data_IF_521011452430
#
_entry.id   IF_521011452430
#
_cell.length_a   1.000
_cell.length_b   1.000
_cell.length_c   1.000
_cell.angle_alpha   90.00
_cell.angle_beta   90.00
_cell.angle_gamma   90.00
#
_symmetry.space_group_name_H-M   'P 1'
#
loop_
_entity.id
_entity.type
_entity.pdbx_description
1 polymer ?
#
# COMPACT_ATOMS: atom_id res chain seq x y z
N UNK A 1 -19.30 -4.67 -13.74
CA UNK A 1 -18.11 -5.50 -14.26
C UNK A 1 -18.58 -6.39 -12.97
N UNK A 2 -18.63 -7.94 -13.12
CA UNK A 2 -18.92 -9.11 -11.97
C UNK A 2 -17.27 -9.29 -11.58
N UNK A 3 -17.31 -8.17 -10.35
CA UNK A 3 -16.00 -8.65 -10.01
C UNK A 3 -16.01 -9.80 -8.81
N UNK A 4 -14.99 -10.74 -9.40
CA UNK A 4 -15.14 -11.76 -8.75
C UNK A 4 -14.40 -11.19 -6.95
N UNK A 5 -15.32 -11.19 -6.12
CA UNK A 5 -15.15 -10.82 -4.43
C UNK A 5 -14.16 -12.15 -3.60
N UNK A 6 -13.20 -11.97 -2.86
CA UNK A 6 -12.96 -13.39 -2.40
C UNK A 6 -12.16 -12.81 -1.01
N UNK A 7 -13.37 -13.28 0.21
CA UNK A 7 -13.06 -12.89 1.19
C UNK A 7 -12.37 -13.75 2.05
N UNK A 8 -10.53 -13.20 2.60
CA UNK A 8 -9.76 -13.35 2.92
C UNK A 8 -10.06 -13.88 4.95
N UNK A 9 -11.42 -13.48 5.82
CA UNK A 9 -11.17 -13.32 6.70
C UNK A 9 -12.35 -15.17 6.94
N UNK A 10 -12.99 -15.41 5.42
CA UNK A 10 -13.63 -16.26 5.52
C UNK A 10 -13.63 -17.72 5.08
N UNK A 11 -11.89 -17.54 4.56
CA UNK A 11 -11.33 -18.73 4.23
C UNK A 11 -10.00 -19.00 4.65
N UNK A 12 -9.48 -20.32 5.01
CA UNK A 12 -7.73 -20.06 5.13
C UNK A 12 -7.24 -19.88 3.93
N UNK A 13 -5.91 -19.85 4.15
CA UNK A 13 -4.94 -19.36 3.61
C UNK A 13 -4.31 -20.37 2.22
N UNK A 14 -5.10 -21.67 2.73
CA UNK A 14 -4.74 -22.94 1.20
C UNK A 14 -5.99 -23.29 0.90
N UNK A 15 -7.33 -22.82 0.82
CA UNK A 15 -8.31 -22.35 0.73
C UNK A 15 -8.55 -21.90 -0.45
N UNK A 16 -8.04 -20.22 0.22
CA UNK A 16 -7.90 -18.89 -0.40
C UNK A 16 -6.92 -19.12 -1.93
N UNK A 17 -5.78 -19.98 -1.47
CA UNK A 17 -5.00 -20.69 -2.98
C UNK A 17 -5.47 -21.43 -3.88
N UNK A 18 -6.18 -22.22 -3.36
CA UNK A 18 -6.68 -23.40 -4.26
C UNK A 18 -8.06 -23.04 -5.11
N UNK A 19 -8.76 -21.72 -4.30
CA UNK A 19 -9.87 -21.27 -5.40
C UNK A 19 -9.00 -20.03 -6.49
N UNK A 20 -7.99 -19.82 -5.79
CA UNK A 20 -7.50 -18.84 -7.28
C UNK A 20 -6.00 -19.20 -8.14
N UNK A 21 -6.26 -20.85 -7.98
CA UNK A 21 -5.62 -21.99 -8.40
C UNK A 21 -6.47 -22.14 -9.48
N UNK A 22 -7.68 -22.63 -9.58
CA UNK A 22 -8.59 -22.87 -10.22
C UNK A 22 -8.85 -21.72 -11.48
N UNK A 23 -9.34 -20.28 -10.16
CA UNK A 23 -9.69 -19.36 -11.61
C UNK A 23 -8.13 -19.23 -12.52
N UNK A 24 -7.20 -19.20 -12.06
CA UNK A 24 -5.85 -19.86 -12.93
C UNK A 24 -5.97 -20.37 -14.25
N UNK A 25 -6.59 -21.31 -13.64
CA UNK A 25 -6.09 -22.51 -14.28
C UNK A 25 -7.53 -22.44 -15.54
N UNK A 26 -8.44 -21.81 -15.59
CA UNK A 26 -9.72 -20.49 -16.37
C UNK A 26 -9.00 -19.77 -16.95
N UNK A 27 -8.57 -18.52 -16.11
CA UNK A 27 -8.34 -17.57 -16.79
C UNK A 27 -6.64 -17.12 -16.69
N UNK A 28 -6.03 -17.26 -17.52
CA UNK A 28 -4.90 -17.56 -17.95
C UNK A 28 -3.73 -16.07 -17.23
N UNK A 29 -4.53 -14.72 -16.63
CA UNK A 29 -4.18 -13.55 -16.40
C UNK A 29 -5.04 -13.12 -15.17
N UNK A 30 -4.50 -13.64 -14.52
CA UNK A 30 -5.38 -12.63 -12.99
C UNK A 30 -4.67 -11.32 -12.60
N UNK A 31 -5.51 -10.59 -11.99
CA UNK A 31 -5.32 -9.05 -11.03
C UNK A 31 -6.07 -8.82 -10.16
N UNK A 32 -5.49 -8.87 -8.95
CA UNK A 32 -5.69 -8.94 -7.32
C UNK A 32 -5.99 -7.33 -7.29
N UNK A 33 -6.76 -6.97 -6.52
CA UNK A 33 -7.37 -5.56 -6.27
C UNK A 33 -8.11 -5.66 -4.87
N UNK A 34 -8.01 -4.82 -3.76
CA UNK A 34 -8.65 -4.41 -2.65
C UNK A 34 -7.53 -4.06 -1.61
N UNK A 35 -7.73 -4.24 -0.23
CA UNK A 35 -7.01 -3.35 0.98
C UNK A 35 -5.49 -3.71 0.35
N UNK A 36 -4.77 -2.71 1.20
CA UNK A 36 -3.46 -3.05 2.04
C UNK A 36 -3.78 -3.81 3.12
N UNK A 37 -3.37 -5.20 3.13
CA UNK A 37 -3.94 -6.08 4.17
C UNK A 37 -4.77 -7.16 3.82
N UNK A 38 -5.28 -6.58 2.82
CA UNK A 38 -6.26 -8.05 2.14
C UNK A 38 -5.72 -9.24 1.79
N UNK A 39 -4.07 -9.32 1.77
CA UNK A 39 -3.32 -10.51 1.75
C UNK A 39 -3.00 -10.74 0.05
N UNK A 40 -3.20 -9.74 -1.36
CA UNK A 40 -2.84 -10.11 -2.60
C UNK A 40 -1.73 -10.98 -2.09
N UNK A 41 -0.32 -9.74 -1.92
CA UNK A 41 0.96 -10.61 -2.40
C UNK A 41 1.08 -11.87 -1.83
N UNK A 42 0.93 -12.09 -0.35
CA UNK A 42 0.60 -13.19 0.29
C UNK A 42 0.09 -14.45 -0.75
N UNK A 43 -1.31 -14.23 -1.18
CA UNK A 43 -1.87 -15.42 -1.96
C UNK A 43 -1.12 -15.54 -2.93
N UNK A 44 -0.83 -14.74 -3.28
CA UNK A 44 -0.14 -14.53 -5.22
C UNK A 44 1.70 -15.46 -4.88
N UNK A 45 2.33 -15.26 -3.48
CA UNK A 45 3.17 -16.35 -3.46
C UNK A 45 3.16 -17.23 -3.29
N UNK A 46 1.50 -17.59 -2.53
CA UNK A 46 1.26 -19.29 -2.02
C UNK A 46 1.12 -20.00 -3.70
N UNK A 47 0.46 -18.90 -4.40
CA UNK A 47 -0.02 -19.96 -5.93
C UNK A 47 1.38 -20.18 -6.54
N UNK A 48 2.41 -19.26 -6.80
CA UNK A 48 3.14 -19.57 -7.30
C UNK A 48 3.29 -21.27 -8.00
N UNK A 49 3.55 -21.88 -8.72
CA UNK A 49 4.02 -22.85 -9.18
C UNK A 49 4.21 -23.12 -10.65
N UNK A 50 4.50 -24.66 -11.02
CA UNK A 50 5.21 -24.41 -12.35
C UNK A 50 4.45 -24.02 -13.35
N UNK A 51 3.07 -23.76 -13.19
CA UNK A 51 2.04 -22.94 -14.38
C UNK A 51 2.12 -22.05 -14.02
N UNK A 52 2.64 -21.23 -13.08
CA UNK A 52 2.90 -19.56 -13.46
C UNK A 52 4.30 -18.98 -14.06
N UNK A 53 3.74 -18.30 -14.92
CA UNK A 53 5.03 -17.74 -15.79
C UNK A 53 5.56 -16.21 -15.16
N UNK A 54 4.51 -15.24 -14.61
CA UNK A 54 4.75 -14.31 -14.28
C UNK A 54 3.73 -13.81 -12.81
N UNK A 55 4.59 -13.42 -11.82
CA UNK A 55 4.01 -12.17 -10.77
C UNK A 55 4.32 -10.76 -10.82
N UNK A 56 3.60 -9.50 -11.03
CA UNK A 56 4.33 -8.67 -10.62
C UNK A 56 3.14 -7.54 -10.00
N UNK A 57 4.06 -7.21 -8.87
CA UNK A 57 3.37 -5.81 -7.91
C UNK A 57 3.36 -4.40 -8.96
N UNK A 58 1.65 -3.93 -9.08
CA UNK A 58 1.99 -2.82 -9.62
C UNK A 58 2.26 -1.76 -8.52
N UNK A 59 3.05 -0.18 -9.11
CA UNK A 59 3.58 0.89 -7.99
C UNK A 59 2.48 1.55 -8.01
N UNK A 60 1.52 1.43 -7.58
CA UNK A 60 0.10 2.42 -7.34
C UNK A 60 0.07 2.70 -6.09
N UNK A 61 -0.16 3.88 -5.45
CA UNK A 61 0.39 4.45 -3.89
C UNK A 61 -1.11 3.78 -3.00
N UNK A 62 -2.17 3.56 -3.75
CA UNK A 62 -3.50 3.45 -2.64
C UNK A 62 -3.50 1.89 -1.90
N UNK A 63 -3.26 0.83 -3.18
CA UNK A 63 -2.99 -0.47 -2.80
C UNK A 63 -2.60 -1.35 -4.31
N UNK A 64 -1.37 -1.50 -3.89
CA UNK A 64 -0.52 -2.10 -5.27
C UNK A 64 -1.21 -3.68 -5.64
N UNK A 65 -1.64 -3.45 -7.02
CA UNK A 65 -3.07 -4.54 -7.43
C UNK A 65 -1.37 -5.52 -7.47
N UNK A 66 -1.58 -7.02 -7.79
CA UNK A 66 -0.91 -7.77 -8.07
C UNK A 66 -1.10 -8.64 -9.51
N UNK A 67 -0.57 -8.63 -10.19
CA UNK A 67 -0.39 -9.36 -11.41
C UNK A 67 -0.16 -11.01 -11.36
N UNK A 68 -0.43 -11.93 -12.06
CA UNK A 68 -0.49 -13.14 -11.97
C UNK A 68 -0.70 -13.44 -13.51
N UNK A 69 0.30 -13.99 -14.47
CA UNK A 69 0.18 -14.62 -15.64
C UNK A 69 0.42 -16.07 -15.58
N UNK A 70 0.11 -16.82 -16.59
CA UNK A 70 0.22 -18.02 -16.86
C UNK A 70 1.02 -18.44 -17.56
N UNK A 71 1.52 -19.40 -17.61
CA UNK A 71 3.07 -19.94 -18.22
C UNK A 71 3.47 -19.92 -19.62
N UNK A 72 1.98 -20.44 -20.27
CA UNK A 72 1.70 -20.79 -21.60
C UNK A 72 1.26 -19.32 -21.82
N UNK A 73 1.05 -18.45 -21.55
CA UNK A 73 0.43 -17.13 -21.88
C UNK A 73 1.52 -16.05 -21.92
N UNK A 74 2.50 -16.33 -20.73
CA UNK A 74 3.63 -15.70 -20.68
C UNK A 74 4.91 -16.07 -22.10
N UNK A 75 4.41 -17.39 -22.48
CA UNK A 75 5.50 -17.40 -24.05
C UNK A 75 5.08 -16.86 -24.66
N UNK A 76 3.98 -17.01 -24.85
CA UNK A 76 2.98 -16.64 -26.45
C UNK A 76 3.18 -14.95 -26.11
N UNK A 77 2.98 -14.19 -24.81
CA UNK A 77 3.33 -13.15 -25.00
C UNK A 77 5.18 -12.21 -24.98
N UNK A 78 5.63 -13.08 -25.04
CA UNK A 78 6.97 -12.91 -25.38
C UNK A 78 7.47 -13.24 -26.86
N UNK A 79 6.66 -13.80 -27.47
CA UNK A 79 7.03 -14.19 -29.10
C UNK A 79 6.02 -13.03 -30.00
N UNK A 80 4.97 -12.69 -29.43
CA UNK A 80 4.18 -11.45 -29.87
C UNK A 80 5.04 -10.05 -29.85
N UNK A 81 5.39 -9.80 -30.95
CA UNK A 81 5.76 -7.92 -31.39
C UNK A 81 4.52 -7.34 -30.66
N UNK A 82 5.16 -6.41 -29.70
CA UNK A 82 3.38 -5.51 -29.59
C UNK A 82 4.08 -4.19 -30.40
N UNK A 83 5.34 -3.68 -30.28
CA UNK A 83 6.22 -2.47 -30.69
C UNK A 83 7.43 -2.85 -31.48
N UNK A 84 8.01 -1.99 -31.74
CA UNK A 84 9.68 -1.77 -32.33
C UNK A 84 10.08 -0.31 -31.86
N UNK A 85 11.47 -0.45 -31.32
CA UNK A 85 11.39 0.56 -30.54
C UNK A 85 13.23 0.91 -31.47
N UNK A 86 13.24 2.43 -32.45
CA UNK A 86 14.52 2.75 -32.44
C UNK A 86 15.47 3.13 -31.92
N UNK A 87 16.54 2.35 -31.80
CA UNK A 87 17.84 2.65 -30.73
C UNK A 87 18.46 3.92 -31.30
N UNK A 88 19.56 4.51 -30.16
CA UNK A 88 19.32 5.90 -30.21
C UNK A 88 20.92 5.50 -31.25
N UNK A 89 21.37 4.60 -32.38
CA UNK A 89 22.33 4.32 -32.80
C UNK A 89 22.10 3.91 -33.79
N UNK A 90 23.28 4.02 -35.13
CA UNK A 90 23.18 4.03 -36.58
C UNK A 90 23.65 2.81 -36.67
N UNK A 91 24.13 2.04 -38.01
CA UNK A 91 24.66 0.68 -38.35
C UNK A 91 25.54 1.98 -39.65
N UNK A 92 27.12 0.78 -39.85
CA UNK A 92 28.02 1.23 -40.37
C UNK A 92 27.31 1.87 -41.87
N UNK A 93 26.36 1.60 -42.74
CA UNK A 93 25.79 2.40 -43.22
C UNK A 93 24.87 3.85 -43.18
N UNK A 94 24.55 4.16 -41.99
CA UNK A 94 23.99 5.41 -41.49
C UNK A 94 22.60 5.19 -41.38
N UNK A 95 22.05 3.79 -41.53
CA UNK A 95 20.71 3.50 -41.29
C UNK A 95 20.22 3.21 -39.91
N UNK A 96 19.14 3.69 -39.67
CA UNK A 96 18.27 3.45 -38.11
C UNK A 96 18.02 1.89 -37.66
N UNK A 97 18.33 1.62 -36.47
CA UNK A 97 18.22 -0.17 -36.01
C UNK A 97 17.03 0.24 -34.96
N UNK A 98 16.44 -0.84 -35.41
CA UNK A 98 15.37 -0.80 -34.22
C UNK A 98 15.29 -2.32 -33.89
N UNK A 99 14.74 -2.34 -32.52
CA UNK A 99 14.34 -3.34 -31.57
C UNK A 99 13.47 -3.82 -31.39
N UNK A 100 12.69 -5.26 -31.90
CA UNK A 100 11.66 -5.45 -31.59
C UNK A 100 11.02 -5.36 -30.09
N UNK A 101 10.10 -4.92 -29.00
CA UNK A 101 9.39 -5.02 -28.29
C UNK A 101 8.30 -6.59 -28.35
N UNK A 102 8.61 -7.04 -27.51
CA UNK A 102 7.63 -8.42 -27.15
C UNK A 102 6.60 -7.21 -26.22
N UNK A 103 4.92 -8.15 -26.56
CA UNK A 103 4.06 -8.03 -25.94
C UNK A 103 4.68 -7.84 -23.98
N UNK A 104 5.22 -9.18 -23.67
CA UNK A 104 5.54 -9.39 -22.33
C UNK A 104 6.24 -7.96 -21.85
N UNK A 105 7.10 -7.64 -22.88
CA UNK A 105 7.97 -6.60 -22.04
C UNK A 105 7.16 -5.17 -22.03
N UNK A 106 6.05 -4.99 -22.65
CA UNK A 106 5.01 -3.86 -22.87
C UNK A 106 4.29 -3.88 -21.73
N UNK A 107 3.71 -4.81 -21.58
CA UNK A 107 2.76 -5.29 -20.33
C UNK A 107 3.67 -5.39 -18.94
N UNK A 108 4.92 -5.80 -18.76
CA UNK A 108 6.20 -5.46 -17.42
C UNK A 108 6.58 -4.08 -17.70
N UNK A 109 6.11 -3.43 -18.46
CA UNK A 109 6.47 -1.48 -18.65
C UNK A 109 5.59 -1.02 -18.42
N UNK A 110 4.41 -1.54 -18.73
CA UNK A 110 3.41 -0.78 -18.34
C UNK A 110 3.10 -0.88 -16.49
N UNK A 111 2.90 -1.83 -16.31
CA UNK A 111 3.11 -2.40 -14.86
C UNK A 111 4.38 -1.99 -13.56
N UNK A 112 5.37 -1.68 -14.33
CA UNK A 112 6.53 -1.05 -13.65
C UNK A 112 6.19 0.60 -13.80
N UNK A 113 5.58 1.27 -14.67
CA UNK A 113 5.48 2.42 -15.12
C UNK A 113 4.37 4.14 -15.13
N UNK A 114 3.53 2.81 -15.02
CA UNK A 114 2.17 3.58 -14.18
C UNK A 114 2.56 4.24 -13.06
N UNK A 115 2.38 5.60 -13.05
CA UNK A 115 2.81 6.65 -12.23
C UNK A 115 1.39 7.10 -11.98
N UNK A 116 0.67 7.15 -10.55
CA UNK A 116 -0.62 6.96 -10.43
C UNK A 116 -0.86 8.85 -10.17
N UNK A 117 -1.03 9.56 -11.21
CA UNK A 117 -1.24 11.35 -11.49
C UNK A 117 -2.65 10.79 -11.25
N UNK A 118 -3.03 11.98 -10.12
CA UNK A 118 -4.58 12.03 -10.06
C UNK A 118 -5.70 10.65 -9.50
N UNK A 119 -4.69 10.02 -8.87
CA UNK A 119 -5.15 8.98 -8.22
C UNK A 119 -6.56 8.01 -9.03
N UNK A 120 -5.63 7.39 -10.61
CA UNK A 120 -6.15 6.89 -11.17
C UNK A 120 -5.88 5.91 -11.50
N UNK A 121 -4.61 5.13 -11.11
CA UNK A 121 -3.57 4.29 -11.85
C UNK A 121 -4.01 2.60 -11.94
N UNK A 122 -4.98 2.46 -10.96
CA UNK A 122 -5.18 0.83 -10.62
C UNK A 122 -6.21 0.57 -12.00
N UNK A 123 -7.21 1.74 -12.11
CA UNK A 123 -8.55 1.49 -13.18
C UNK A 123 -7.68 1.73 -14.41
N UNK A 124 -6.79 2.32 -14.88
CA UNK A 124 -5.68 3.02 -16.12
C UNK A 124 -4.82 1.32 -16.39
N UNK A 125 -4.38 1.38 -15.32
CA UNK A 125 -3.44 -0.26 -15.72
C UNK A 125 -4.37 -1.33 -15.82
N UNK A 126 -5.45 -1.47 -15.13
CA UNK A 126 -6.50 -2.87 -15.61
C UNK A 126 -6.73 -2.68 -16.91
N UNK A 127 -7.25 -1.31 -17.44
CA UNK A 127 -7.88 -1.02 -18.77
C UNK A 127 -6.62 -0.98 -20.20
N UNK A 128 -5.23 -0.67 -19.67
CA UNK A 128 -3.59 -0.88 -20.15
C UNK A 128 -3.60 -2.33 -20.20
N UNK A 129 -3.56 -3.02 -19.60
CA UNK A 129 -3.00 -4.95 -19.26
C UNK A 129 -4.41 -5.39 -20.23
N UNK A 130 -5.51 -4.74 -20.71
CA UNK A 130 -6.88 -5.26 -21.05
C UNK A 130 -6.69 -5.30 -22.24
N UNK A 131 -6.64 -4.12 -22.68
CA UNK A 131 -5.95 -3.62 -24.09
C UNK A 131 -4.45 -4.31 -24.77
N UNK A 132 -3.78 -4.58 -23.74
CA UNK A 132 -2.51 -5.09 -24.66
C UNK A 132 -3.23 -6.61 -24.43
N UNK A 133 -3.85 -7.43 -23.33
CA UNK A 133 -3.87 -8.76 -23.56
C UNK A 133 -4.95 -9.19 -24.84
N UNK A 134 -5.74 -8.09 -25.00
CA UNK A 134 -6.33 -8.65 -26.56
C UNK A 134 -5.48 -9.10 -27.94
N UNK A 135 -4.66 -8.82 -27.98
CA UNK A 135 -3.71 -8.59 -28.57
C UNK A 135 -3.53 -10.06 -28.73
N UNK A 136 -3.20 -10.98 -27.56
CA UNK A 136 -3.35 -12.57 -27.49
C UNK A 136 -4.04 -12.98 -27.04
N UNK A 137 -5.23 -12.76 -27.32
CA UNK A 137 -6.95 -13.02 -26.76
C UNK A 137 -6.89 -14.18 -25.48
N UNK A 138 -6.52 -12.98 -25.06
CA UNK A 138 -6.41 -13.60 -23.29
C UNK A 138 -7.52 -12.41 -22.79
N UNK A 139 -8.34 -12.57 -21.86
CA UNK A 139 -8.75 -12.11 -21.28
C UNK A 139 -8.85 -11.49 -19.47
N UNK A 140 -8.35 -10.80 -19.36
CA UNK A 140 -7.78 -10.35 -17.70
C UNK A 140 -9.34 -10.60 -16.66
N UNK A 141 -8.87 -11.69 -16.04
CA UNK A 141 -10.09 -11.62 -14.52
C UNK A 141 -9.64 -10.60 -13.83
N UNK A 142 -10.13 -9.55 -12.81
CA UNK A 142 -9.85 -9.12 -11.76
C UNK A 142 -10.93 -9.77 -10.91
N UNK A 143 -10.07 -9.84 -9.85
CA UNK A 143 -10.34 -10.74 -8.50
C UNK A 143 -10.33 -9.60 -7.56
N UNK A 144 -11.38 -9.04 -6.44
CA UNK A 144 -10.96 -8.45 -5.19
C UNK A 144 -10.44 -9.18 -4.28
N UNK A 145 -9.54 -9.25 -3.46
CA UNK A 145 -9.24 -9.77 -2.15
C UNK A 145 -9.74 -8.55 -1.17
N UNK A 146 -10.94 -9.12 -0.39
CA UNK A 146 -11.45 -8.21 0.75
C UNK A 146 -11.13 -8.98 1.97
N UNK A 147 -11.22 -8.39 3.21
CA UNK A 147 -10.91 -9.12 4.45
C UNK A 147 -12.17 -8.33 5.67
N UNK A 148 -12.30 -8.50 6.65
CA UNK A 148 -13.16 -7.98 8.02
C UNK A 148 -12.09 -6.82 8.44
N UNK A 149 -12.29 -5.49 8.75
CA UNK A 149 -11.47 -4.86 8.83
C UNK A 149 -10.96 -4.70 10.47
N UNK A 150 -11.16 -5.47 11.35
CA UNK A 150 -10.36 -6.05 12.13
C UNK A 150 -9.53 -6.92 12.08
N UNK A 151 -9.27 -7.84 11.18
CA UNK A 151 -8.75 -8.78 10.62
C UNK A 151 -7.45 -7.80 9.94
N UNK A 152 -7.83 -6.64 9.14
CA UNK A 152 -6.75 -6.23 8.25
C UNK A 152 -6.01 -5.59 9.30
N UNK A 153 -6.45 -4.77 10.04
CA UNK A 153 -5.55 -4.61 11.06
C UNK A 153 -4.43 -5.33 12.13
N UNK A 154 -5.39 -6.49 12.24
CA UNK A 154 -4.12 -7.46 13.05
C UNK A 154 -3.13 -7.80 11.81
N UNK A 155 -3.19 -7.75 10.90
CA UNK A 155 -2.31 -8.20 9.85
C UNK A 155 -1.42 -7.45 9.29
N UNK A 156 -1.98 -5.67 9.33
CA UNK A 156 -1.31 -5.06 8.96
C UNK A 156 -0.30 -4.88 10.32
N UNK A 157 -0.37 -4.57 11.22
CA UNK A 157 0.35 -4.44 12.53
C UNK A 157 1.51 -5.79 12.96
N UNK A 158 1.34 -6.90 12.16
CA UNK A 158 2.32 -8.03 12.55
C UNK A 158 3.04 -8.46 10.95
N UNK A 159 2.93 -7.60 10.21
CA UNK A 159 2.84 -7.96 8.56
C UNK A 159 4.46 -8.28 8.29
N UNK A 160 5.05 -7.21 9.20
CA UNK A 160 6.56 -7.10 9.42
C UNK A 160 7.61 -8.43 9.95
N UNK A 161 6.69 -9.15 10.84
CA UNK A 161 7.26 -10.14 11.15
C UNK A 161 7.38 -11.60 10.67
N UNK A 162 6.63 -12.02 9.81
CA UNK A 162 6.75 -12.52 8.55
C UNK A 162 7.11 -12.29 7.06
N UNK A 163 7.64 -10.81 6.84
CA UNK A 163 8.07 -10.41 5.71
C UNK A 163 9.29 -10.95 5.08
N UNK A 164 10.24 -11.52 6.26
CA UNK A 164 11.88 -12.26 5.55
C UNK A 164 11.56 -13.55 4.80
N UNK A 165 10.59 -14.40 5.13
CA UNK A 165 9.94 -15.43 5.18
C UNK A 165 8.80 -15.54 3.84
N UNK A 166 8.21 -14.78 4.11
CA UNK A 166 7.40 -14.12 2.79
C UNK A 166 8.48 -13.99 1.44
N UNK A 167 9.18 -13.11 1.53
CA UNK A 167 10.09 -12.77 0.49
C UNK A 167 11.09 -14.00 0.25
N UNK A 168 11.58 -14.66 1.38
CA UNK A 168 12.32 -16.02 0.61
C UNK A 168 11.68 -17.19 0.17
N UNK A 169 10.42 -17.08 0.37
CA UNK A 169 9.50 -17.91 -0.62
C UNK A 169 9.02 -17.63 -2.20
N UNK A 170 8.96 -16.57 -2.35
CA UNK A 170 8.96 -15.45 -3.62
C UNK A 170 10.38 -15.90 -3.81
N UNK A 171 11.51 -15.82 -3.86
CA UNK A 171 12.46 -16.04 -4.20
C UNK A 171 13.47 -17.27 -4.34
N UNK A 172 12.93 -18.24 -3.58
CA UNK A 172 12.80 -19.82 -3.79
C UNK A 172 12.16 -20.03 -4.83
N UNK A 173 10.73 -19.48 -5.49
CA UNK A 173 9.68 -20.14 -6.52
C UNK A 173 10.05 -19.16 -7.48
N UNK A 174 10.75 -18.39 -7.54
CA UNK A 174 10.92 -17.59 -8.94
C UNK A 174 12.31 -18.52 -9.15
N UNK A 175 13.23 -19.15 -8.75
CA UNK A 175 14.34 -19.83 -9.01
C UNK A 175 13.96 -21.45 -9.10
N UNK A 176 13.01 -22.01 -9.09
CA UNK A 176 13.04 -23.28 -8.81
C UNK A 176 11.53 -23.31 -10.11
N UNK A 177 11.04 -22.61 -10.24
CA UNK A 177 9.71 -22.79 -11.38
C UNK A 177 10.16 -21.57 -12.67
N UNK A 178 10.83 -20.81 -12.69
CA UNK A 178 11.44 -20.01 -13.83
C UNK A 178 9.96 -18.87 -13.91
N UNK A 179 9.83 -18.28 -12.67
CA UNK A 179 8.63 -17.16 -13.02
C UNK A 179 9.75 -15.65 -13.11
N UNK A 180 9.33 -15.10 -13.99
CA UNK A 180 9.60 -13.53 -14.07
C UNK A 180 8.50 -13.06 -12.93
N UNK A 181 9.36 -11.71 -12.19
CA UNK A 181 9.13 -11.26 -11.25
C UNK A 181 9.85 -9.49 -10.83
N UNK A 182 9.19 -8.74 -11.02
CA UNK A 182 9.35 -7.69 -10.34
C UNK A 182 9.45 -7.02 -9.27
N UNK A 183 8.74 -7.82 -8.27
CA UNK A 183 8.66 -7.97 -6.64
C UNK A 183 10.23 -8.26 -5.63
N UNK A 184 11.19 -6.49 -5.56
CA UNK A 184 11.88 -6.21 -5.20
C UNK A 184 12.16 -6.46 -3.48
N UNK A 185 10.81 -6.29 -2.52
CA UNK A 185 10.84 -6.35 -0.94
C UNK A 185 9.06 -6.08 -1.04
N UNK A 186 9.20 -6.05 0.06
CA UNK A 186 8.14 -6.23 0.74
C UNK A 186 7.67 -5.43 2.33
N UNK A 187 6.59 -4.95 2.90
CA UNK A 187 7.08 -4.26 3.91
C UNK A 187 7.57 -5.48 5.31
N UNK A 188 8.72 -4.73 5.89
CA UNK A 188 9.59 -5.33 6.56
C UNK A 188 10.88 -6.11 6.08
N UNK A 189 10.69 -6.09 4.86
CA UNK A 189 11.99 -7.18 4.32
C UNK A 189 12.19 -6.61 2.79
N UNK A 190 13.40 -6.92 1.96
CA UNK A 190 14.01 -6.40 0.87
C UNK A 190 14.88 -7.54 0.29
N UNK A 191 15.15 -7.53 -0.94
CA UNK A 191 16.05 -8.67 -1.41
C UNK A 191 17.57 -7.96 -1.16
N UNK A 192 18.24 -8.43 -0.67
CA UNK A 192 20.00 -7.83 -0.26
C UNK A 192 20.71 -7.71 -1.47
N UNK A 193 20.66 -8.25 -2.78
CA UNK A 193 21.61 -8.57 -3.59
C UNK A 193 20.66 -8.28 -4.96
N UNK A 194 20.15 -6.91 -5.89
CA UNK A 194 18.82 -6.85 -6.62
C UNK A 194 19.33 -7.89 -8.02
N UNK A 195 20.37 -7.29 -8.38
CA UNK A 195 20.89 -7.78 -9.57
C UNK A 195 20.99 -9.60 -9.11
N UNK A 196 21.42 -10.32 -8.20
CA UNK A 196 21.62 -11.89 -8.64
C UNK A 196 20.18 -12.56 -7.93
N UNK A 197 19.58 -11.32 -7.63
CA UNK A 197 18.50 -11.41 -6.70
C UNK A 197 18.37 -12.44 -5.61
N UNK A 198 19.50 -12.54 -4.76
CA UNK A 198 20.04 -13.68 -3.48
C UNK A 198 19.86 -12.56 -2.03
N UNK A 199 19.61 -13.65 -1.24
CA UNK A 199 19.25 -13.20 0.24
C UNK A 199 18.35 -12.10 -0.15
N UNK A 200 17.64 -12.13 2.08
CA UNK A 200 16.79 -11.26 2.25
C UNK A 200 17.04 -10.60 3.23
N UNK A 201 17.32 -9.45 3.95
CA UNK A 201 17.32 -8.44 4.43
C UNK A 201 16.68 -7.53 4.78
N UNK A 202 16.20 -7.40 6.44
CA UNK A 202 15.92 -6.12 7.09
C UNK A 202 16.21 -4.39 6.26
N UNK A 203 15.27 -4.02 6.29
CA UNK A 203 15.35 -2.94 5.78
C UNK A 203 16.61 -2.03 6.68
N UNK A 204 17.44 -1.21 6.00
CA UNK A 204 18.47 -0.66 6.81
C UNK A 204 17.99 0.47 7.51
N UNK A 205 19.09 1.03 8.71
CA UNK A 205 18.42 2.42 9.28
C UNK A 205 18.29 3.74 8.84
N UNK A 206 18.37 3.86 7.51
CA UNK A 206 18.60 4.82 6.54
C UNK A 206 17.35 5.08 5.84
N UNK A 207 16.29 3.74 5.95
CA UNK A 207 15.35 3.67 4.77
C UNK A 207 14.17 3.16 5.94
N UNK A 208 12.99 4.50 5.08
CA UNK A 208 11.51 4.34 5.83
C UNK A 208 11.17 3.07 5.69
N UNK A 209 10.99 1.77 6.49
CA UNK A 209 9.96 0.81 6.50
C UNK A 209 8.29 1.43 7.10
N UNK A 210 7.23 0.61 6.66
CA UNK A 210 5.95 1.52 6.94
C UNK A 210 5.55 0.37 8.42
N UNK A 211 6.54 0.03 9.20
CA UNK A 211 6.11 -0.60 10.05
C UNK A 211 6.43 0.04 11.39
N UNK A 212 5.76 -0.87 12.67
CA UNK A 212 5.88 -0.67 13.76
C UNK A 212 7.08 -0.32 14.30
N UNK A 213 7.89 -0.88 13.80
CA UNK A 213 9.40 -0.86 14.21
C UNK A 213 10.14 0.55 13.90
N UNK A 214 9.41 1.38 12.92
CA UNK A 214 10.10 2.60 12.81
C UNK A 214 9.61 3.83 13.79
N UNK A 215 8.99 3.58 14.41
CA UNK A 215 8.26 3.94 15.75
C UNK A 215 9.41 3.91 16.57
N UNK A 216 9.48 5.27 17.38
CA UNK A 216 10.34 5.37 18.49
C UNK A 216 10.13 4.71 19.58
N UNK A 217 8.78 4.39 20.34
CA UNK A 217 8.25 3.62 20.94
C UNK A 217 6.39 4.18 20.57
N UNK A 218 5.40 3.28 20.95
CA UNK A 218 4.06 3.06 21.15
C UNK A 218 3.04 2.99 22.50
N UNK A 219 2.75 4.19 22.85
CA UNK A 219 2.16 4.03 24.42
C UNK A 219 0.28 3.88 24.18
N UNK A 220 0.65 2.32 25.01
CA UNK A 220 -0.87 2.33 24.35
C UNK A 220 -2.57 2.81 24.74
N UNK A 221 -3.42 3.02 23.90
CA UNK A 221 -4.49 4.20 24.56
C UNK A 221 -5.90 3.07 25.41
N UNK A 222 -5.94 1.83 25.31
CA UNK A 222 -6.98 1.05 26.22
C UNK A 222 -7.30 1.88 27.10
N UNK A 223 -8.65 2.55 27.46
CA UNK A 223 -9.17 2.68 28.46
C UNK A 223 -8.93 4.01 28.89
N UNK A 224 -7.99 5.28 27.64
CA UNK A 224 -7.92 6.54 28.22
C UNK A 224 -9.13 7.48 27.25
N UNK A 225 -8.93 8.62 27.75
CA UNK A 225 -9.57 9.58 26.93
C UNK A 225 -9.14 10.48 25.98
N UNK A 226 -10.22 10.83 24.64
CA UNK A 226 -8.80 12.20 24.48
C UNK A 226 -8.05 12.69 25.11
N UNK A 227 -8.84 13.82 25.92
CA UNK A 227 -8.09 14.17 26.81
C UNK A 227 -6.90 14.24 27.73
N UNK A 228 -6.48 12.77 28.00
CA UNK A 228 -5.62 11.95 28.41
C UNK A 228 -4.45 11.68 27.49
N UNK A 229 -5.29 11.56 25.84
CA UNK A 229 -3.83 10.93 24.92
C UNK A 229 -3.46 12.07 24.70
N UNK A 230 -4.14 13.33 24.27
CA UNK A 230 -3.29 14.55 23.95
C UNK A 230 -2.59 15.10 25.29
N UNK A 231 -2.63 14.75 26.43
CA UNK A 231 -1.56 15.18 27.53
C UNK A 231 -0.29 14.28 27.51
N UNK A 232 -0.29 12.78 27.40
CA UNK A 232 0.60 12.09 26.93
C UNK A 232 1.36 12.64 26.03
N UNK A 233 0.45 12.78 24.63
CA UNK A 233 1.38 13.40 23.11
C UNK A 233 2.09 14.82 23.64
N UNK A 234 1.75 15.82 24.06
CA UNK A 234 2.09 17.08 24.67
C UNK A 234 2.92 16.59 25.53
N UNK A 235 3.16 15.64 26.81
CA UNK A 235 4.39 15.29 27.75
C UNK A 235 5.57 14.82 26.97
N UNK A 236 5.25 13.55 25.50
CA UNK A 236 6.13 13.18 24.86
C UNK A 236 7.08 14.80 23.87
N UNK A 237 6.33 15.37 23.39
CA UNK A 237 6.65 16.53 22.71
C UNK A 237 7.26 17.38 23.20
N UNK A 238 7.15 17.51 24.42
CA UNK A 238 8.56 18.36 25.96
C UNK A 238 9.62 17.32 26.07
N UNK A 239 8.97 16.44 26.55
CA UNK A 239 10.36 15.62 27.67
C UNK A 239 11.26 15.19 26.92
N UNK A 240 11.04 14.98 25.35
CA UNK A 240 11.79 14.09 24.12
C UNK A 240 11.86 14.29 22.78
N UNK A 241 11.44 15.57 22.75
CA UNK A 241 11.38 16.34 21.98
C UNK A 241 11.03 15.26 20.38
N UNK A 242 9.92 15.24 20.51
CA UNK A 242 10.00 14.28 19.80
C UNK A 242 8.35 14.05 18.50
N UNK A 243 8.03 14.24 18.03
CA UNK A 243 6.55 13.98 17.28
C UNK A 243 5.82 12.86 17.81
N UNK A 244 4.33 12.67 17.66
CA UNK A 244 3.79 11.32 18.21
C UNK A 244 2.55 11.91 17.52
N UNK A 245 1.34 10.71 17.51
CA UNK A 245 -0.11 10.88 16.87
C UNK A 245 -0.45 9.57 17.13
N UNK A 246 -1.90 9.86 16.93
CA UNK A 246 -3.07 8.64 16.92
C UNK A 246 -4.57 9.27 16.09
N UNK A 247 -5.31 8.53 15.92
CA UNK A 247 -5.98 7.84 15.55
C UNK A 247 -7.50 8.20 16.17
N UNK A 248 -8.78 9.43 16.02
CA UNK A 248 -9.93 9.10 16.55
C UNK A 248 -10.89 9.14 15.49
N UNK A 249 -11.78 7.96 15.71
CA UNK A 249 -13.19 8.17 15.14
C UNK A 249 -14.18 8.93 15.72
N UNK A 250 -14.79 9.55 14.47
CA UNK A 250 -16.16 10.26 15.03
C UNK A 250 -17.19 9.79 14.10
N UNK A 251 -18.32 9.29 15.20
CA UNK A 251 -19.76 8.78 15.04
C UNK A 251 -20.83 9.75 15.14
N UNK A 252 -21.64 10.38 14.60
CA UNK A 252 -23.02 11.05 14.94
C UNK A 252 -22.35 11.78 15.95
N UNK A 253 -22.71 11.00 17.49
CA UNK A 253 -22.14 12.26 18.75
C UNK A 253 -21.11 11.63 19.49
N UNK A 254 -20.62 10.51 18.69
CA UNK A 254 -19.14 9.77 19.54
C UNK A 254 -18.18 9.82 19.32
N UNK A 255 -17.08 9.85 19.78
CA UNK A 255 -15.85 9.70 19.39
C UNK A 255 -14.89 8.58 20.30
N UNK A 256 -14.21 8.01 19.33
CA UNK A 256 -13.59 6.35 19.61
C UNK A 256 -12.23 6.75 19.52
N UNK A 257 -11.36 5.87 20.27
CA UNK A 257 -9.84 6.04 19.50
C UNK A 257 -9.43 4.80 19.35
N UNK A 258 -9.27 4.94 17.64
CA UNK A 258 -8.65 3.81 16.85
C UNK A 258 -7.43 3.67 17.12
N UNK A 259 -6.16 3.87 17.41
CA UNK A 259 -5.31 3.86 17.65
C UNK A 259 -4.51 4.25 19.09
N UNK A 260 -3.36 3.09 19.12
CA UNK A 260 -2.43 4.07 19.68
C UNK A 260 -1.43 5.44 19.36
N UNK A 261 -0.76 5.80 20.70
CA UNK A 261 -0.14 6.81 20.44
C UNK A 261 1.41 6.36 19.57
N UNK A 262 1.55 6.56 18.40
CA UNK A 262 2.84 6.27 17.92
C UNK A 262 3.61 7.36 17.97
N UNK A 263 4.87 7.08 18.57
CA UNK A 263 6.09 8.43 19.20
C UNK A 263 7.08 8.27 17.76
N UNK A 264 7.34 9.12 16.82
CA UNK A 264 8.15 9.57 15.89
C UNK A 264 9.25 9.35 15.90
N UNK A 265 10.22 8.32 15.25
CA UNK A 265 11.55 8.14 15.09
C UNK A 265 12.18 9.21 14.23
N UNK A 266 13.60 9.65 13.80
CA UNK A 266 14.22 10.78 13.02
C UNK A 266 13.55 9.94 11.34
N UNK A 267 13.09 8.48 11.38
CA UNK A 267 12.76 8.49 9.99
C UNK A 267 11.43 7.44 10.15
N UNK A 268 10.43 8.03 11.36
CA UNK A 268 9.08 7.56 10.72
C UNK A 268 8.29 9.13 10.03
N UNK A 269 7.06 8.47 9.39
CA UNK A 269 6.06 9.79 9.25
C UNK A 269 5.02 8.91 9.67
N UNK A 270 4.52 9.75 10.87
CA UNK A 270 3.58 9.43 12.11
C UNK A 270 1.92 9.18 11.07
N UNK A 271 1.85 10.72 10.23
CA UNK A 271 0.62 10.48 9.82
C UNK A 271 0.00 9.32 8.70
N UNK A 272 1.04 9.32 7.46
CA UNK A 272 0.97 8.45 6.60
C UNK A 272 1.08 6.97 7.28
N UNK A 273 1.80 6.64 8.39
CA UNK A 273 2.09 4.77 9.00
C UNK A 273 1.00 4.47 9.65
N UNK A 274 -0.11 5.67 10.40
CA UNK A 274 -1.05 5.68 11.40
C UNK A 274 -2.66 4.82 10.16
N UNK A 275 -2.62 5.74 9.06
CA UNK A 275 -3.83 5.84 8.21
C UNK A 275 -3.48 4.54 7.33
N UNK A 276 -2.34 3.71 7.17
CA UNK A 276 -2.27 2.65 6.40
C UNK A 276 -2.60 1.60 7.20
N UNK A 277 -1.50 1.77 8.69
CA UNK A 277 -1.98 0.47 9.50
C UNK A 277 -3.22 0.26 10.10
N UNK A 278 -3.64 1.71 10.85
CA UNK A 278 -4.77 1.45 11.46
C UNK A 278 -6.30 1.38 10.57
N UNK A 279 -5.93 2.35 9.44
CA UNK A 279 -7.05 2.47 8.92
C UNK A 279 -7.40 1.23 7.52
N UNK A 280 -6.31 1.57 6.64
CA UNK A 280 -5.91 1.06 5.28
C UNK A 280 -7.14 1.78 4.70
N UNK A 281 -7.05 2.18 3.72
CA UNK A 281 -7.68 3.29 2.58
C UNK A 281 -7.55 2.53 1.26
N UNK A 282 -8.81 2.18 0.89
CA UNK A 282 -8.86 1.81 -0.61
C UNK A 282 -9.05 2.92 -1.65
N UNK A 283 -9.15 2.99 -2.61
CA UNK A 283 -9.50 4.15 -3.52
C UNK A 283 -11.09 3.57 -4.11
N UNK A 284 -11.68 5.42 -3.80
CA UNK A 284 -12.97 5.29 -4.28
C UNK A 284 -13.19 5.94 -5.54
N UNK A 285 -14.27 4.73 -6.26
CA UNK A 285 -14.50 5.10 -7.62
C UNK A 285 -15.16 6.87 -7.59
N UNK A 286 -15.26 7.99 -7.54
CA UNK A 286 -15.87 9.40 -7.45
C UNK A 286 -14.92 10.16 -7.63
N UNK A 287 -16.06 11.50 -8.22
CA UNK A 287 -15.02 13.03 -8.38
C UNK A 287 -14.88 13.51 -6.91
N UNK A 288 -15.46 13.11 -5.66
CA UNK A 288 -15.36 13.57 -4.28
C UNK A 288 -14.73 12.94 -3.71
N UNK A 289 -13.75 13.30 -3.20
CA UNK A 289 -12.54 12.08 -2.40
C UNK A 289 -12.45 10.63 -3.05
N UNK A 290 -10.87 11.02 -2.85
CA UNK A 290 -10.14 9.84 -3.59
C UNK A 290 -9.96 8.59 -2.99
N UNK A 291 -9.97 8.26 -1.68
CA UNK A 291 -9.93 7.32 -0.57
C UNK A 291 -10.64 7.28 -0.02
N UNK A 292 -11.58 5.83 0.34
CA UNK A 292 -12.04 5.67 0.90
C UNK A 292 -12.12 4.49 1.92
N UNK A 293 -12.36 5.02 3.59
CA UNK A 293 -11.87 4.02 4.34
C UNK A 293 -12.94 2.84 4.84
N UNK A 294 -12.30 2.33 5.26
CA UNK A 294 -13.35 0.79 5.51
C UNK A 294 -14.03 1.17 6.81
N UNK A 295 -13.82 1.65 7.61
CA UNK A 295 -14.58 2.24 9.21
C UNK A 295 -15.53 3.44 8.46
N UNK A 296 -17.32 3.33 8.97
CA UNK A 296 -17.88 4.09 8.91
C UNK A 296 -17.66 5.45 9.72
N UNK A 297 -18.18 6.32 9.63
CA UNK A 297 -17.83 7.79 10.26
C UNK A 297 -16.81 8.90 9.41
N UNK A 298 -16.18 9.69 10.31
CA UNK A 298 -15.26 10.48 10.01
C UNK A 298 -13.44 10.32 10.70
N UNK A 299 -12.53 10.09 10.03
CA UNK A 299 -11.56 9.67 10.97
C UNK A 299 -10.75 10.77 11.15
N UNK A 300 -10.00 11.23 12.14
CA UNK A 300 -9.34 12.54 12.51
C UNK A 300 -7.68 11.72 12.85
N UNK A 301 -7.18 12.02 12.31
CA UNK A 301 -5.39 12.13 12.95
C UNK A 301 -5.65 13.43 13.50
N UNK A 302 -4.65 13.04 14.76
CA UNK A 302 -4.04 14.18 15.94
C UNK A 302 -3.05 13.93 15.77
N UNK A 303 -1.79 14.43 15.44
CA UNK A 303 -0.62 14.78 15.90
C UNK A 303 0.34 15.99 16.28
N UNK A 304 1.42 15.88 16.43
CA UNK A 304 2.48 16.77 17.26
C UNK A 304 3.43 17.22 16.37
N UNK A 305 3.71 18.42 16.05
CA UNK A 305 4.81 18.99 15.55
C UNK A 305 6.04 19.78 16.57
N UNK A 306 7.33 19.68 16.21
CA UNK A 306 8.35 20.24 17.18
C UNK A 306 8.89 21.71 17.13
N UNK A 307 8.59 21.93 15.39
CA UNK A 307 8.42 23.23 14.79
C UNK A 307 8.39 24.58 15.31
N UNK A 308 8.59 25.31 15.29
CA UNK A 308 8.77 26.70 16.25
C UNK A 308 7.56 27.53 15.67
N UNK A 309 7.32 27.56 14.06
CA UNK A 309 6.10 28.06 13.61
C UNK A 309 4.94 27.59 13.31
N UNK A 310 3.84 28.45 13.24
CA UNK A 310 2.66 27.48 13.48
C UNK A 310 1.89 26.66 12.28
N UNK A 311 1.17 26.22 12.44
CA UNK A 311 -0.22 25.81 11.67
C UNK A 311 0.19 24.40 10.83
N UNK A 312 -0.80 23.95 10.13
CA UNK A 312 -1.03 22.91 9.14
C UNK A 312 0.24 22.89 8.11
N UNK A 313 0.51 22.08 8.22
CA UNK A 313 1.88 21.82 7.05
C UNK A 313 0.83 21.76 5.35
N UNK A 314 1.70 21.98 4.54
CA UNK A 314 1.00 21.69 3.28
C UNK A 314 0.13 20.59 3.11
N UNK A 315 1.78 19.63 3.95
CA UNK A 315 1.10 17.85 3.61
C UNK A 315 -0.13 17.64 4.30
N UNK A 316 -0.37 17.72 5.35
CA UNK A 316 -1.50 18.38 6.66
C UNK A 316 -3.02 18.23 5.41
N UNK A 317 -2.88 19.70 4.94
CA UNK A 317 -4.27 20.23 4.15
C UNK A 317 -4.16 18.97 2.84
N UNK A 318 -3.48 18.52 2.28
CA UNK A 318 -2.82 17.77 0.89
C UNK A 318 -3.89 16.28 1.80
N UNK A 319 -3.44 15.84 2.72
CA UNK A 319 -3.83 14.47 3.29
C UNK A 319 -4.79 14.80 3.56
N UNK A 320 -5.09 15.74 4.60
CA UNK A 320 -7.15 15.84 5.12
C UNK A 320 -8.04 15.54 3.52
N UNK A 321 -7.72 16.56 2.70
CA UNK A 321 -8.36 16.81 1.08
C UNK A 321 -8.80 15.31 0.26
N UNK A 322 -6.94 14.78 -0.08
CA UNK A 322 -7.02 13.17 -0.16
C UNK A 322 -8.20 12.31 0.35
N UNK A 323 -7.70 11.92 1.50
CA UNK A 323 -8.06 11.08 2.26
C UNK A 323 -9.57 11.29 3.03
N UNK A 324 -9.85 12.26 2.67
CA UNK A 324 -11.06 12.88 3.65
C UNK A 324 -11.32 12.85 5.20
N UNK A 325 -9.98 12.99 5.41
CA UNK A 325 -9.95 13.13 6.84
C UNK A 325 -10.09 14.40 7.31
N UNK A 326 -10.27 14.66 8.90
CA UNK A 326 -9.38 15.36 10.01
C UNK A 326 -8.10 15.30 9.44
N UNK A 327 -7.32 16.38 10.02
CA UNK A 327 -6.14 16.12 10.56
C UNK A 327 -6.28 17.84 11.24
N UNK A 328 -5.48 17.35 12.84
CA UNK A 328 -5.44 18.14 13.89
C UNK A 328 -3.65 17.67 14.47
N UNK A 329 -3.44 19.02 14.99
CA UNK A 329 -1.98 19.23 15.31
C UNK A 329 -1.99 20.17 16.57
N UNK A 330 -1.38 19.38 17.29
CA UNK A 330 -1.11 20.16 18.75
C UNK A 330 0.53 20.17 18.93
N UNK A 331 1.27 21.52 19.08
CA UNK A 331 2.40 21.53 19.32
C UNK A 331 2.73 22.09 21.02
N UNK A 332 4.12 21.66 21.13
CA UNK A 332 4.35 21.63 22.48
C UNK A 332 4.12 23.00 23.34
N UNK A 333 3.54 24.02 22.78
CA UNK A 333 3.07 25.30 23.58
C UNK A 333 1.35 25.26 23.73
N UNK A 334 1.16 24.06 23.82
CA UNK A 334 -0.54 23.64 23.22
C UNK A 334 -1.15 24.53 22.34
N UNK A 335 -0.59 25.23 21.43
CA UNK A 335 -1.42 25.79 20.35
C UNK A 335 -1.83 24.46 19.15
N UNK A 336 -2.98 24.49 19.17
CA UNK A 336 -3.90 24.09 18.02
C UNK A 336 -4.29 24.52 16.82
N UNK A 337 -4.08 23.31 15.84
CA UNK A 337 -4.69 23.77 14.59
C UNK A 337 -5.09 22.40 13.61
N UNK A 338 -6.27 23.04 13.21
CA UNK A 338 -7.35 21.45 12.61
C UNK A 338 -7.52 21.93 11.39
N UNK A 339 -7.90 20.81 10.01
CA UNK A 339 -8.57 21.42 9.16
C UNK A 339 -10.22 21.83 9.08
N UNK A 340 -10.73 21.22 10.17
CA UNK A 340 -12.08 21.54 10.94
C UNK A 340 -11.91 22.53 11.76
N UNK A 341 -12.44 23.57 11.54
CA UNK A 341 -12.68 25.03 12.62
C UNK A 341 -13.38 24.13 13.76
N UNK A 342 -14.18 23.39 13.71
CA UNK A 342 -15.27 23.17 15.26
C UNK A 342 -14.25 22.65 15.48
N UNK A 343 -13.79 21.45 15.16
CA UNK A 343 -12.46 20.86 15.70
C UNK A 343 -11.38 21.27 16.59
N UNK A 344 -10.84 22.57 16.23
CA UNK A 344 -10.05 23.39 16.48
C UNK A 344 -10.54 23.81 17.58
N UNK A 345 -11.57 24.61 17.61
CA UNK A 345 -12.14 25.19 18.92
C UNK A 345 -12.32 23.55 19.91
N UNK A 346 -13.30 22.66 19.65
CA UNK A 346 -12.94 21.80 20.66
C UNK A 346 -12.06 21.28 21.79
N UNK A 347 -10.71 21.28 20.78
CA UNK A 347 -9.60 20.80 21.08
C UNK A 347 -8.42 21.95 21.60
N UNK A 348 -8.79 22.50 21.62
CA UNK A 348 -8.60 24.17 22.40
C UNK A 348 -8.84 23.97 23.56
N UNK A 349 -10.50 24.25 23.94
CA UNK A 349 -11.42 24.05 25.26
C UNK A 349 -10.66 22.75 26.27
N UNK A 350 -10.28 21.10 25.26
CA UNK A 350 -9.95 20.10 26.16
C UNK A 350 -8.36 20.39 26.53
N UNK A 351 -7.48 21.22 26.07
CA UNK A 351 -6.49 21.35 26.19
C UNK A 351 -5.98 22.42 27.26
N UNK A 352 -6.65 23.51 27.50
CA UNK A 352 -6.53 24.71 28.39
C UNK A 352 -6.65 23.87 30.09
N UNK A 353 -6.93 22.75 29.85
CA UNK A 353 -7.15 22.71 31.46
C UNK A 353 -5.83 21.52 31.41
N UNK A 354 -5.16 21.05 30.54
CA UNK A 354 -4.19 20.53 30.81
C UNK A 354 -2.63 21.19 30.92
#
# INVERSE_FOLDING_TARGET
MTNTVLNTSMHSIEESTKILQEELSRNPLLIFTGPQGGGKTTLAINMLSENVGAIFEGRVRSAQPVIIIRKDLTQKMKETIADKRKLPIYDDSGEEIYVDVSLFDTIKSTIENVFDILELGEDELIEQIKNLATKVKAEPKVIEIVANPRDLIKRRMNRHYDAKQRLNDLLYKEKKYGIESNILGIQGAKVADIVNREGVCDYGDYQISRTMKDFYKVIPTEGKSITECLKEMIEVSIKENRESGFLVLHKEDEQEILSDIVVGSDKSLIGVTLLEIYVGYHQKRSITGVYEQEIDGIIELIHSHIGEDNSLFSADIGASKRFGIIVSVIDKNKRVDSTDPFRKMELEEMIKYL
#
